data_IF_566584891225
#
_entry.id   IF_566584891225
#
_cell.length_a   1.000
_cell.length_b   1.000
_cell.length_c   1.000
_cell.angle_alpha   90.00
_cell.angle_beta   90.00
_cell.angle_gamma   90.00
#
_symmetry.space_group_name_H-M   'P 1'
#
loop_
_entity.id
_entity.type
_entity.pdbx_description
1 polymer ?
#
# COMPACT_ATOMS: atom_id res chain seq x y z
N UNK A 1 12.59 5.78 17.93
CA UNK A 1 11.21 6.16 18.27
C UNK A 1 10.67 7.81 18.19
N UNK A 2 10.01 7.98 17.03
CA UNK A 2 9.60 9.42 16.89
C UNK A 2 8.11 9.43 17.61
N UNK A 3 7.67 10.59 18.51
CA UNK A 3 6.52 10.76 19.05
C UNK A 3 5.79 11.96 18.03
N UNK A 4 4.94 12.01 17.31
CA UNK A 4 4.15 12.85 16.94
C UNK A 4 2.48 12.87 17.75
N UNK A 5 2.10 14.37 17.59
CA UNK A 5 0.79 14.33 18.26
C UNK A 5 0.00 14.40 17.36
N UNK A 6 -1.38 13.74 16.96
CA UNK A 6 -2.39 14.11 16.16
C UNK A 6 -2.54 15.84 15.71
N UNK A 7 -2.40 16.45 14.87
CA UNK A 7 -3.04 17.58 14.67
C UNK A 7 -4.57 17.40 13.99
N UNK A 8 -5.50 17.58 15.04
CA UNK A 8 -6.79 18.01 14.19
C UNK A 8 -7.09 18.28 12.84
N UNK A 9 -7.58 17.36 12.44
CA UNK A 9 -7.57 17.67 10.86
C UNK A 9 -8.40 19.08 10.50
N UNK A 10 -6.59 19.62 10.23
CA UNK A 10 -7.09 21.38 9.98
C UNK A 10 -5.87 21.15 8.56
N UNK A 11 -6.91 21.49 7.71
CA UNK A 11 -6.66 21.55 6.13
C UNK A 11 -5.80 20.21 5.64
N UNK A 12 -6.98 19.48 5.77
CA UNK A 12 -7.48 18.74 4.53
C UNK A 12 -8.54 19.15 3.60
N UNK A 13 -7.53 19.89 2.95
CA UNK A 13 -8.06 20.81 1.51
C UNK A 13 -9.31 20.36 1.30
N UNK A 14 -10.31 21.31 1.16
CA UNK A 14 -11.42 20.91 0.81
C UNK A 14 -11.29 20.78 -0.74
N UNK A 15 -10.54 19.62 -1.47
CA UNK A 15 -10.49 19.24 -2.65
C UNK A 15 -12.19 19.38 -3.56
N UNK A 16 -12.79 20.32 -4.09
CA UNK A 16 -13.36 21.14 -4.99
C UNK A 16 -12.97 20.43 -6.18
N UNK A 17 -13.46 18.82 -6.44
CA UNK A 17 -12.97 18.35 -7.62
C UNK A 17 -14.56 18.40 -8.93
N UNK A 18 -14.05 18.94 -10.02
CA UNK A 18 -15.07 18.91 -10.62
C UNK A 18 -15.75 17.55 -11.35
N UNK A 19 -17.16 17.54 -11.75
CA UNK A 19 -17.54 16.19 -12.05
C UNK A 19 -17.13 15.42 -12.95
N UNK A 20 -16.25 16.07 -13.79
CA UNK A 20 -15.66 15.46 -14.86
C UNK A 20 -14.53 14.64 -14.56
N UNK A 21 -13.71 14.88 -12.99
CA UNK A 21 -13.15 14.14 -12.79
C UNK A 21 -13.10 12.45 -12.34
N UNK A 22 -15.03 11.89 -12.09
CA UNK A 22 -15.39 10.82 -12.22
C UNK A 22 -15.93 10.37 -13.31
N UNK A 23 -15.82 11.07 -14.35
CA UNK A 23 -16.42 10.57 -15.65
C UNK A 23 -14.43 9.65 -16.39
N UNK A 24 -15.36 8.20 -15.93
CA UNK A 24 -14.24 7.11 -16.96
C UNK A 24 -14.09 7.66 -18.44
N UNK A 25 -12.55 7.85 -18.68
CA UNK A 25 -12.20 8.53 -19.97
C UNK A 25 -12.29 6.79 -20.62
N UNK A 26 -12.38 7.28 -22.22
CA UNK A 26 -12.20 5.70 -23.24
C UNK A 26 -10.68 5.04 -22.90
N UNK A 27 -9.56 5.62 -22.48
CA UNK A 27 -8.04 5.79 -22.37
C UNK A 27 -8.74 4.38 -21.33
N UNK A 28 -9.16 4.95 -19.58
CA UNK A 28 -9.09 4.40 -18.74
C UNK A 28 -9.99 2.81 -18.85
N UNK A 29 -11.01 3.11 -19.98
CA UNK A 29 -11.99 1.90 -20.13
C UNK A 29 -11.03 0.79 -20.85
N UNK A 30 -10.25 1.37 -22.07
CA UNK A 30 -9.34 0.00 -22.70
C UNK A 30 -8.41 -0.58 -21.80
N UNK A 31 -7.71 0.75 -21.05
CA UNK A 31 -6.62 -0.07 -20.02
C UNK A 31 -7.06 -0.99 -18.97
N UNK A 32 -8.34 -0.64 -18.58
CA UNK A 32 -9.17 -1.73 -17.57
C UNK A 32 -9.17 -3.10 -18.43
N UNK A 33 -9.81 -3.00 -19.47
CA UNK A 33 -10.12 -3.93 -20.47
C UNK A 33 -9.35 -5.31 -20.77
N UNK A 34 -8.09 -4.49 -21.24
CA UNK A 34 -5.82 -5.32 -21.19
C UNK A 34 -5.78 -5.78 -19.80
N UNK A 35 -6.15 -4.83 -19.04
CA UNK A 35 -5.72 -5.68 -17.57
C UNK A 35 -6.82 -6.91 -17.06
N UNK A 36 -8.20 -6.66 -17.24
CA UNK A 36 -8.58 -7.78 -17.18
C UNK A 36 -8.04 -9.07 -17.89
N UNK A 37 -8.44 -8.43 -19.55
CA UNK A 37 -7.83 -9.70 -20.69
C UNK A 37 -6.26 -10.42 -19.89
N UNK A 38 -5.61 -9.63 -19.59
CA UNK A 38 -4.04 -10.17 -19.19
C UNK A 38 -4.30 -11.67 -18.06
N UNK A 39 -5.19 -10.40 -16.57
CA UNK A 39 -5.83 -11.30 -15.53
C UNK A 39 -6.07 -12.70 -15.82
N UNK A 40 -7.04 -12.80 -16.81
CA UNK A 40 -7.77 -14.13 -17.03
C UNK A 40 -6.60 -14.76 -17.83
N UNK A 41 -5.74 -14.23 -18.77
CA UNK A 41 -4.79 -14.95 -19.25
C UNK A 41 -3.45 -15.55 -18.36
N UNK A 42 -3.26 -14.60 -17.59
CA UNK A 42 -2.42 -15.28 -16.24
C UNK A 42 -2.60 -16.27 -15.74
N UNK A 43 -4.67 -15.93 -15.05
CA UNK A 43 -4.97 -17.29 -14.32
C UNK A 43 -4.91 -18.63 -15.19
N UNK A 44 -5.07 -18.69 -16.63
CA UNK A 44 -5.06 -20.06 -17.27
C UNK A 44 -3.54 -20.38 -17.36
N UNK A 45 -2.64 -20.04 -16.93
CA UNK A 45 -1.51 -20.58 -17.00
C UNK A 45 -0.58 -21.10 -15.67
N UNK A 46 -0.59 -22.25 -15.44
CA UNK A 46 -0.09 -23.14 -14.59
C UNK A 46 1.28 -22.31 -13.87
N UNK A 47 1.10 -21.34 -12.78
CA UNK A 47 1.81 -20.77 -11.82
C UNK A 47 3.28 -21.79 -11.50
N UNK A 48 4.40 -21.52 -12.00
CA UNK A 48 5.39 -22.50 -11.43
C UNK A 48 5.49 -21.82 -10.12
N UNK A 49 6.09 -22.92 -9.39
CA UNK A 49 6.44 -22.43 -8.18
C UNK A 49 7.99 -21.42 -7.98
N UNK A 50 8.95 -21.77 -8.97
CA UNK A 50 10.13 -20.85 -9.33
C UNK A 50 9.62 -19.16 -9.71
N UNK A 51 8.55 -19.00 -10.52
CA UNK A 51 8.40 -17.92 -10.61
C UNK A 51 7.25 -17.50 -9.41
N UNK A 52 6.67 -17.78 -8.31
CA UNK A 52 6.08 -17.74 -7.10
C UNK A 52 7.20 -17.04 -6.32
N UNK A 53 8.45 -18.13 -6.17
CA UNK A 53 9.94 -17.98 -5.40
C UNK A 53 10.56 -16.42 -6.25
N UNK A 54 10.21 -16.25 -7.02
CA UNK A 54 11.59 -15.10 -7.44
C UNK A 54 10.65 -14.18 -7.44
N UNK A 55 9.01 -13.95 -7.73
CA UNK A 55 8.26 -12.79 -7.11
C UNK A 55 8.44 -12.49 -5.38
N UNK A 56 8.10 -13.49 -4.93
CA UNK A 56 8.23 -13.04 -3.44
C UNK A 56 9.84 -12.47 -2.84
N UNK A 57 11.07 -12.98 -3.41
CA UNK A 57 12.21 -12.46 -3.57
C UNK A 57 12.28 -11.30 -4.02
N UNK A 58 11.43 -10.95 -4.68
CA UNK A 58 11.74 -9.82 -5.85
C UNK A 58 11.11 -8.29 -4.44
N UNK A 59 9.77 -8.57 -4.32
CA UNK A 59 8.64 -8.29 -3.57
C UNK A 59 9.62 -8.15 -2.09
N UNK A 60 10.17 -8.47 -1.29
CA UNK A 60 10.57 -8.54 -0.11
C UNK A 60 12.48 -7.60 -0.59
N UNK A 61 12.56 -6.99 -1.61
CA UNK A 61 13.58 -6.77 -1.53
C UNK A 61 13.49 -5.16 -1.98
N UNK A 62 11.88 -4.58 -2.18
CA UNK A 62 11.27 -3.36 -2.62
C UNK A 62 10.99 -2.47 -1.30
N UNK A 63 11.09 -2.66 -0.41
CA UNK A 63 10.95 -2.47 1.19
C UNK A 63 11.75 -2.83 1.99
N UNK A 64 12.54 -1.51 1.83
CA UNK A 64 14.02 -1.48 2.87
C UNK A 64 13.46 -1.72 4.23
N UNK A 65 12.63 -0.76 4.33
CA UNK A 65 12.35 -0.07 5.83
C UNK A 65 10.50 -0.34 5.87
N UNK A 66 10.25 -0.47 7.20
CA UNK A 66 8.95 -0.65 7.24
C UNK A 66 8.67 0.13 8.91
N UNK A 67 7.40 1.28 8.50
CA UNK A 67 7.22 1.97 9.40
C UNK A 67 6.21 1.98 10.39
N UNK A 68 5.69 1.74 11.39
CA UNK A 68 4.76 1.67 11.91
C UNK A 68 4.51 2.54 12.77
N UNK A 69 2.87 3.07 12.73
CA UNK A 69 2.48 4.37 13.54
C UNK A 69 1.33 3.66 14.62
N UNK A 70 1.03 3.48 15.65
CA UNK A 70 0.62 3.44 16.74
C UNK A 70 -0.40 4.69 17.79
N UNK A 71 -1.52 4.92 16.96
CA UNK A 71 -2.35 5.87 17.58
C UNK A 71 -2.92 5.48 19.09
N UNK A 72 -2.47 6.23 20.21
CA UNK A 72 -2.97 6.29 21.35
C UNK A 72 -4.57 7.06 21.70
N UNK A 73 -5.37 5.88 22.57
CA UNK A 73 -6.26 6.85 22.72
C UNK A 73 -6.42 9.00 23.21
N UNK A 74 -4.81 9.09 23.39
CA UNK A 74 -4.84 10.42 23.88
C UNK A 74 -4.21 10.94 22.93
N UNK A 75 -4.58 10.94 21.70
CA UNK A 75 -4.32 10.97 20.26
C UNK A 75 -2.59 11.32 20.15
N UNK A 76 -1.96 11.00 20.83
CA UNK A 76 -0.61 10.50 20.84
C UNK A 76 0.06 9.40 19.50
N UNK A 77 0.46 9.96 18.67
CA UNK A 77 0.94 8.62 17.68
C UNK A 77 2.49 8.67 17.66
N UNK A 78 2.64 7.21 17.91
CA UNK A 78 3.73 6.94 18.22
C UNK A 78 4.42 6.36 16.68
N UNK A 79 5.52 6.50 16.26
CA UNK A 79 5.99 6.20 14.95
C UNK A 79 7.21 5.37 15.48
N UNK A 80 7.57 4.10 15.22
CA UNK A 80 8.55 3.20 15.15
C UNK A 80 8.99 2.69 13.31
N UNK A 81 9.96 3.06 13.53
CA UNK A 81 11.16 2.45 12.29
C UNK A 81 11.94 0.77 12.48
N UNK A 82 11.16 0.10 11.65
CA UNK A 82 11.40 -1.32 11.65
C UNK A 82 11.83 -2.42 10.25
N UNK A 83 12.52 -3.13 10.36
CA UNK A 83 13.01 -4.06 9.70
C UNK A 83 11.64 -4.62 8.92
N UNK A 84 11.93 -4.94 7.70
CA UNK A 84 10.54 -6.01 6.93
C UNK A 84 11.03 -6.93 7.66
N UNK A 85 11.87 -7.61 7.95
CA UNK A 85 12.35 -9.03 8.44
C UNK A 85 12.05 -9.39 10.45
N UNK A 86 11.87 -8.12 10.67
CA UNK A 86 11.85 -8.10 12.35
C UNK A 86 10.18 -9.06 12.59
N UNK A 87 10.15 -9.81 13.71
CA UNK A 87 9.09 -10.70 14.24
C UNK A 87 8.13 -9.11 14.80
N UNK A 88 6.84 -9.40 15.27
CA UNK A 88 5.90 -8.54 15.25
C UNK A 88 6.39 -8.54 17.27
N UNK A 89 7.22 -9.41 17.79
CA UNK A 89 7.32 -9.44 19.13
C UNK A 89 8.39 -7.79 19.21
N UNK A 90 9.22 -7.25 18.34
CA UNK A 90 9.79 -6.18 18.04
C UNK A 90 8.97 -5.26 18.52
N UNK A 91 7.71 -4.68 18.48
CA UNK A 91 6.71 -4.19 18.38
C UNK A 91 5.88 -3.86 19.81
N UNK A 92 6.38 -4.71 20.74
CA UNK A 92 6.27 -4.65 22.24
C UNK A 92 7.18 -4.61 23.11
N UNK A 93 8.28 -5.14 22.44
CA UNK A 93 9.64 -4.61 23.40
C UNK A 93 10.12 -2.98 23.34
#
# INVERSE_FOLDING_TARGET
>A
VRVFFAVPESVAAKIDLPDSFYNVTAEELKKEVDLRKKKIAESQLLIPKSYKEKQAKLAKKKCKVCVIRIQFPDGVLLQGVFLPSEATTALYE
#
